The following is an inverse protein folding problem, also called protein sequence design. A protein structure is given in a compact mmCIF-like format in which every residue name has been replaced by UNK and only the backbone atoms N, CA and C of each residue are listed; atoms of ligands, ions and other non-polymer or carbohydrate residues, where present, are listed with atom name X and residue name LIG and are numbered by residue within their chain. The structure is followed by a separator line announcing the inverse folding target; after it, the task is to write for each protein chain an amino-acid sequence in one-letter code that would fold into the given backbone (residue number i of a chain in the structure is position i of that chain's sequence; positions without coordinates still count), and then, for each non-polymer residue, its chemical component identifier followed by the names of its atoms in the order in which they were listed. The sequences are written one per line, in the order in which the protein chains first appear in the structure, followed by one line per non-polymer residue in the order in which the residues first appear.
data_IF_029899848231
#
_entry.id   IF_029899848231
#
_cell.length_a   1.000
_cell.length_b   1.000
_cell.length_c   1.000
_cell.angle_alpha   90.00
_cell.angle_beta   90.00
_cell.angle_gamma   90.00
#
_symmetry.space_group_name_H-M   'P 1'
#
loop_
_entity.id
_entity.type
_entity.pdbx_description
1 polymer ?
#
# COMPACT_ATOMS: atom_id res chain seq x y z
N UNK A 1 -14.55 11.92 -3.58
CA UNK A 1 -13.22 10.79 -2.68
C UNK A 1 -14.39 9.82 -2.59
N UNK A 2 -14.40 8.87 -2.82
CA UNK A 2 -14.32 7.51 -2.08
C UNK A 2 -14.40 6.58 -1.14
N UNK A 3 -15.11 8.04 0.45
CA UNK A 3 -15.34 7.89 1.53
C UNK A 3 -15.15 6.52 2.35
N UNK A 4 -16.00 5.63 1.94
CA UNK A 4 -16.00 4.42 2.25
C UNK A 4 -14.55 3.62 1.89
N UNK A 5 -14.01 3.76 1.04
CA UNK A 5 -12.57 2.86 1.02
C UNK A 5 -11.48 3.40 1.42
N UNK A 6 -11.75 5.05 1.39
CA UNK A 6 -10.62 5.86 2.59
C UNK A 6 -10.83 5.44 4.18
N UNK A 7 -12.04 5.12 4.69
CA UNK A 7 -12.64 4.19 6.09
C UNK A 7 -12.23 3.20 6.08
N UNK A 8 -11.95 2.39 5.43
CA UNK A 8 -11.83 1.34 5.40
C UNK A 8 -9.51 1.13 5.21
N UNK A 9 -9.36 2.30 4.41
CA UNK A 9 -7.91 1.93 4.46
C UNK A 9 -7.49 2.60 6.00
N UNK A 10 -7.88 3.47 6.57
CA UNK A 10 -7.80 3.91 7.70
C UNK A 10 -7.96 3.00 8.72
N UNK A 11 -9.05 2.62 8.83
CA UNK A 11 -9.59 1.29 9.71
C UNK A 11 -8.61 -0.05 9.83
N UNK A 12 -8.21 0.05 8.78
CA UNK A 12 -6.68 -1.21 8.75
C UNK A 12 -5.72 -1.05 9.57
N UNK A 13 -5.41 0.46 8.90
CA UNK A 13 -3.89 0.97 9.46
C UNK A 13 -3.90 0.70 11.33
N UNK A 14 -5.22 1.21 11.78
CA UNK A 14 -5.48 1.34 12.90
C UNK A 14 -5.30 0.15 13.79
N UNK A 15 -5.91 -1.07 12.72
CA UNK A 15 -6.21 -2.06 13.10
C UNK A 15 -4.97 -2.91 13.75
N UNK A 16 -4.04 -2.82 12.88
CA UNK A 16 -2.25 -2.57 13.05
C UNK A 16 -1.39 -1.97 13.96
N UNK A 17 -2.03 -1.14 14.50
CA UNK A 17 -1.58 0.16 15.49
C UNK A 17 -0.57 1.13 15.06
N UNK A 18 -0.59 0.91 13.90
CA UNK A 18 0.08 2.43 12.76
C UNK A 18 -0.47 3.49 12.95
N UNK A 19 0.15 4.76 12.86
CA UNK A 19 -0.48 5.73 12.66
C UNK A 19 0.34 6.24 11.64
N UNK A 20 -1.10 7.02 10.77
CA UNK A 20 -0.29 7.22 9.50
C UNK A 20 -0.49 9.16 9.47
N UNK A 21 0.86 9.26 8.57
CA UNK A 21 0.61 11.10 8.12
C UNK A 21 -0.23 11.49 7.13
N UNK A 22 -1.02 12.27 7.30
CA UNK A 22 -1.98 12.85 5.84
C UNK A 22 -1.43 12.71 4.79
N UNK A 23 -0.67 13.10 4.31
CA UNK A 23 0.03 13.26 3.23
C UNK A 23 0.63 11.92 2.99
N UNK A 24 1.05 10.62 4.01
CA UNK A 24 1.20 9.12 3.66
C UNK A 24 -0.29 8.68 3.10
N UNK A 25 -1.25 9.04 3.97
CA UNK A 25 -2.17 8.73 3.79
C UNK A 25 -3.25 8.99 2.43
N UNK A 26 -3.08 9.85 2.12
CA UNK A 26 -3.23 10.62 0.73
C UNK A 26 -2.62 9.89 -0.45
N UNK A 27 -1.47 9.77 -0.58
CA UNK A 27 -0.56 8.66 -1.22
C UNK A 27 -0.39 7.39 -1.11
N UNK A 28 -1.04 6.40 -0.28
CA UNK A 28 -1.26 5.31 0.05
C UNK A 28 -3.01 5.37 -0.64
N UNK A 29 -3.61 6.31 -0.37
CA UNK A 29 -5.02 6.15 -0.90
C UNK A 29 -4.86 6.29 -3.04
N UNK A 30 -4.32 6.88 -3.05
CA UNK A 30 -3.90 7.53 -5.06
C UNK A 30 -3.62 6.14 -5.56
N UNK A 31 -2.63 5.32 -4.82
CA UNK A 31 -1.97 3.88 -5.37
C UNK A 31 -3.19 2.78 -4.96
N UNK A 32 -3.97 2.47 -4.15
CA UNK A 32 -5.14 1.71 -3.54
C UNK A 32 -6.29 1.79 -4.76
N UNK A 33 -6.57 3.04 -4.71
CA UNK A 33 -7.43 3.55 -5.22
C UNK A 33 -7.21 3.27 -7.15
N UNK A 34 -5.96 2.86 -7.80
CA UNK A 34 -5.88 1.99 -8.65
C UNK A 34 -6.15 0.76 -9.28
N UNK A 35 -6.59 -0.03 -8.09
CA UNK A 35 -6.72 -1.73 -7.23
C UNK A 35 -8.07 -1.35 -6.88
N UNK A 36 -9.36 -1.31 -7.45
CA UNK A 36 -10.56 -1.30 -6.92
C UNK A 36 -10.54 -2.80 -6.22
N UNK A 37 -10.15 -3.87 -7.05
CA UNK A 37 -10.39 -5.09 -7.05
C UNK A 37 -9.34 -5.69 -6.22
N UNK A 38 -9.65 -6.63 -5.09
CA UNK A 38 -8.59 -6.87 -3.77
C UNK A 38 -7.92 -5.51 -3.05
N UNK A 39 -8.41 -4.35 -3.18
CA UNK A 39 -8.00 -3.46 -1.98
C UNK A 39 -7.35 -3.85 -0.36
N UNK A 40 -8.43 -4.93 -0.17
CA UNK A 40 -8.09 -5.15 1.20
C UNK A 40 -6.43 -6.29 1.73
N UNK A 41 -6.55 -6.91 0.69
CA UNK A 41 -5.60 -7.59 0.42
C UNK A 41 -4.44 -7.13 0.19
N UNK A 42 -4.67 -5.98 -0.70
CA UNK A 42 -3.33 -5.00 -0.91
C UNK A 42 -2.91 -4.53 -0.10
N UNK A 43 -3.72 -3.84 0.45
CA UNK A 43 -3.40 -3.36 1.71
C UNK A 43 -2.84 -4.04 3.20
N UNK A 44 -3.35 -5.09 3.30
CA UNK A 44 -3.07 -5.82 4.21
C UNK A 44 -1.28 -6.22 3.65
N UNK A 45 -1.44 -6.49 2.31
CA UNK A 45 0.10 -7.04 2.30
C UNK A 45 1.45 -5.72 2.39
N UNK A 46 0.62 -4.62 1.82
CA UNK A 46 1.71 -3.42 1.87
C UNK A 46 1.29 -2.93 3.50
N UNK A 47 0.95 -3.26 4.39
CA UNK A 47 1.36 -2.95 5.77
C UNK A 47 2.17 -4.04 6.64
N UNK A 48 2.19 -5.69 5.61
CA UNK A 48 2.68 -6.65 6.18
C UNK A 48 4.25 -6.15 5.80
N UNK A 49 4.51 -5.73 4.98
CA UNK A 49 5.72 -4.88 4.57
C UNK A 49 6.54 -4.34 4.85
N UNK A 50 5.53 -3.17 5.97
CA UNK A 50 6.00 -2.23 6.31
C UNK A 50 5.96 -3.03 7.87
N UNK A 51 5.45 -3.65 8.46
CA UNK A 51 5.81 -4.12 9.86
C UNK A 51 7.34 -4.63 9.88
N UNK A 52 7.61 -5.77 8.80
CA UNK A 52 8.79 -5.99 8.24
C UNK A 52 10.17 -5.32 8.04
N UNK A 53 9.89 -4.43 7.43
CA UNK A 53 11.17 -3.01 6.64
C UNK A 53 11.31 -1.81 8.05
N UNK A 54 10.07 -1.50 8.85
CA UNK A 54 10.67 -0.24 9.74
C UNK A 54 9.96 -0.79 10.76
N UNK A 55 10.85 -0.50 11.20
CA UNK A 55 10.00 -0.38 13.40
C UNK A 55 9.68 0.35 13.79
N UNK A 56 9.05 1.53 12.94
CA UNK A 56 8.33 2.59 13.30
C UNK A 56 6.56 2.37 12.90
N UNK A 57 5.93 2.61 14.00
CA UNK A 57 4.56 2.21 13.81
C UNK A 57 4.00 3.28 13.28
N UNK A 58 5.03 4.37 12.59
CA UNK A 58 4.41 6.04 12.23
C UNK A 58 4.64 5.99 10.49
N UNK A 59 4.05 5.67 9.71
CA UNK A 59 3.43 5.74 8.26
C UNK A 59 3.62 7.41 8.37
N UNK A 60 4.99 7.87 7.79
CA UNK A 60 5.43 9.17 6.47
C UNK A 60 5.55 8.68 5.26
N UNK A 61 5.01 10.04 4.26
CA UNK A 61 5.42 9.61 2.69
C UNK A 61 6.32 8.71 2.48
N UNK A 62 7.96 9.38 2.80
CA UNK A 62 8.75 8.16 2.24
C UNK A 62 8.76 7.25 2.33
N UNK A 63 8.11 6.58 3.56
CA UNK A 63 8.10 5.39 3.88
C UNK A 63 6.94 4.60 2.73
N UNK A 64 5.73 5.18 2.77
CA UNK A 64 4.94 5.18 1.47
C UNK A 64 5.60 4.63 0.35
N UNK A 65 5.58 6.00 0.27
CA UNK A 65 7.07 6.33 -1.80
C UNK A 65 7.64 4.68 -1.64
N UNK A 66 8.17 4.06 -0.65
CA UNK A 66 9.16 2.97 -0.60
C UNK A 66 8.21 1.56 -1.11
N UNK A 67 7.46 1.46 0.03
CA UNK A 67 6.92 0.20 -0.32
C UNK A 67 5.74 0.21 -2.00
N UNK A 68 5.37 1.44 -2.07
CA UNK A 68 4.54 1.77 -2.97
C UNK A 68 5.51 0.93 -4.58
N UNK A 69 6.68 1.94 -4.49
CA UNK A 69 7.80 1.63 -5.30
C UNK A 69 8.86 -0.11 -5.66
N UNK A 70 8.35 -0.46 -4.26
CA UNK A 70 8.72 -1.81 -4.69
C UNK A 70 7.70 -2.75 -4.65
N UNK A 71 6.67 -2.58 -4.40
CA UNK A 71 5.28 -3.52 -5.09
C UNK A 71 5.06 -3.21 -6.84
N UNK A 72 4.98 -1.95 -7.27
CA UNK A 72 5.31 -1.23 -8.94
C UNK A 72 6.66 -2.73 -9.13
N UNK A 73 7.71 -2.20 -8.67
CA UNK A 73 8.69 -3.05 -9.34
C UNK A 73 8.02 -4.26 -9.09
N UNK A 74 7.64 -5.50 -8.17
CA UNK A 74 7.24 -6.74 -7.93
C UNK A 74 6.37 -6.80 -9.10
N UNK A 75 5.53 -5.56 -9.21
CA UNK A 75 4.43 -6.48 -10.53
C UNK A 75 5.35 -5.91 -12.18
N UNK A 76 5.71 -5.49 -11.78
CA UNK A 76 6.54 -5.19 -13.32
C UNK A 76 7.52 -6.24 -13.48
N UNK A 77 8.28 -6.89 -12.69
CA UNK A 77 9.19 -7.88 -12.37
C UNK A 77 7.86 -9.13 -13.12
N UNK A 78 6.90 -9.10 -12.20
CA UNK A 78 6.16 -10.49 -12.70
C UNK A 78 5.62 -10.04 -14.07
N UNK A 79 4.85 -8.71 -14.80
CA UNK A 79 4.58 -8.87 -16.04
C UNK A 79 5.59 -9.38 -16.53
N UNK A 80 6.98 -9.13 -16.58
CA UNK A 80 8.44 -9.24 -17.47
C UNK A 80 8.56 -10.67 -17.64
N UNK A 81 8.12 -10.93 -16.55
CA UNK A 81 8.36 -12.90 -16.35
C UNK A 81 7.20 -13.30 -16.96
N UNK A 82 6.08 -13.12 -17.29
CA UNK A 82 4.89 -13.64 -18.05
C UNK A 82 4.41 -13.33 -19.60
N UNK A 83 4.99 -12.02 -19.87
CA UNK A 83 5.21 -11.74 -20.74
C UNK A 83 5.86 -11.88 -21.59
N UNK A 84 7.10 -12.92 -21.65
CA UNK A 84 8.02 -13.49 -22.58
C UNK A 84 7.75 -14.52 -23.42
N UNK A 85 6.63 -14.88 -23.40
CA UNK A 85 5.81 -16.28 -24.41
C UNK A 85 4.15 -15.28 -24.94
N UNK A 86 4.78 -14.48 -26.02
CA UNK A 86 3.72 -13.82 -26.76
C UNK A 86 4.01 -13.70 -28.42
#
# INVERSE_FOLDING_TARGET
MNSILMTKVQWRLKARGFAVKPDALSELWGFVSQYPRGIEELLDHVLDEFEYCDESLVLDKESVQKVISWYRRAMQAMQAMYGKHG
#
